data_IF_076946436783
#
_entry.id   IF_076946436783
#
_cell.length_a   1.000
_cell.length_b   1.000
_cell.length_c   1.000
_cell.angle_alpha   90.00
_cell.angle_beta   90.00
_cell.angle_gamma   90.00
#
_symmetry.space_group_name_H-M   'P 1'
#
loop_
_entity.id
_entity.type
_entity.pdbx_description
1 polymer ?
#
# COMPACT_ATOMS: atom_id res chain seq x y z
N UNK A 1 -19.60 -6.59 -17.34
CA UNK A 1 -18.22 -7.20 -17.03
C UNK A 1 -18.49 -8.07 -15.70
N UNK A 2 -17.82 -8.63 -15.70
CA UNK A 2 -17.42 -9.74 -14.69
C UNK A 2 -17.09 -8.93 -13.21
N UNK A 3 -17.10 -9.27 -11.85
CA UNK A 3 -16.20 -8.72 -11.06
C UNK A 3 -15.28 -8.85 -10.95
N UNK A 4 -14.30 -8.28 -10.02
CA UNK A 4 -13.07 -8.35 -10.30
C UNK A 4 -12.81 -9.72 -8.92
N UNK A 5 -11.99 -10.68 -9.33
CA UNK A 5 -11.70 -11.64 -8.99
C UNK A 5 -10.36 -11.35 -7.88
N UNK A 6 -10.92 -11.67 -6.25
CA UNK A 6 -9.67 -10.77 -5.86
C UNK A 6 -9.44 -12.12 -4.78
N UNK A 7 -8.51 -11.93 -3.88
CA UNK A 7 -7.90 -12.75 -2.58
C UNK A 7 -9.34 -13.50 -1.99
N UNK A 8 -9.19 -15.05 -1.29
CA UNK A 8 -10.00 -15.32 -0.67
C UNK A 8 -9.60 -15.36 1.02
N UNK A 9 -10.23 -15.63 1.65
CA UNK A 9 -10.35 -14.81 2.93
C UNK A 9 -8.92 -15.52 3.88
N UNK A 10 -8.58 -16.90 3.11
CA UNK A 10 -7.52 -17.78 3.57
C UNK A 10 -6.54 -17.19 3.06
N UNK A 11 -6.54 -16.93 2.09
CA UNK A 11 -5.10 -15.87 1.47
C UNK A 11 -4.50 -14.35 2.03
N UNK A 12 -5.55 -14.00 2.94
CA UNK A 12 -5.04 -12.77 4.08
C UNK A 12 -4.66 -13.14 5.20
N UNK A 13 -3.21 -12.72 5.70
CA UNK A 13 -3.03 -12.62 7.21
C UNK A 13 -2.90 -10.75 7.59
N UNK A 14 -3.84 -11.33 8.69
CA UNK A 14 -3.76 -9.81 9.21
C UNK A 14 -2.73 -10.35 10.56
N UNK A 15 -1.18 -9.48 10.57
CA UNK A 15 -0.13 -9.69 11.09
C UNK A 15 -0.36 -9.38 12.42
N UNK A 16 -0.24 -10.21 14.02
CA UNK A 16 -0.28 -10.25 14.74
C UNK A 16 0.58 -10.41 16.08
N UNK A 17 1.78 -11.19 15.25
CA UNK A 17 2.83 -11.23 16.42
C UNK A 17 3.80 -11.19 15.26
N UNK A 18 5.20 -10.87 15.85
CA UNK A 18 6.67 -10.52 15.45
C UNK A 18 7.39 -11.84 14.62
N UNK A 19 6.57 -13.01 15.12
CA UNK A 19 6.45 -14.39 13.74
C UNK A 19 6.01 -13.96 12.65
N UNK A 20 4.98 -13.90 12.94
CA UNK A 20 4.21 -13.55 11.26
C UNK A 20 4.91 -12.55 10.50
N UNK A 21 4.99 -11.15 11.55
CA UNK A 21 5.75 -10.05 10.85
C UNK A 21 6.95 -10.37 10.29
N UNK A 22 7.91 -11.05 10.98
CA UNK A 22 9.20 -11.77 10.18
C UNK A 22 8.74 -12.55 8.64
N UNK A 23 7.56 -13.61 8.72
CA UNK A 23 7.35 -14.51 8.09
C UNK A 23 6.64 -13.98 6.51
N UNK A 24 6.52 -12.89 7.09
CA UNK A 24 5.23 -11.82 5.84
C UNK A 24 6.65 -11.05 5.34
N UNK A 25 7.61 -10.31 6.13
CA UNK A 25 8.29 -9.96 5.41
C UNK A 25 9.26 -10.73 4.70
N UNK A 26 9.76 -11.73 5.04
CA UNK A 26 10.69 -12.87 4.01
C UNK A 26 10.12 -13.13 2.62
N UNK A 27 8.33 -13.32 3.03
CA UNK A 27 8.00 -14.16 1.62
C UNK A 27 8.04 -12.72 0.68
N UNK A 28 7.33 -10.94 1.27
CA UNK A 28 7.42 -9.88 0.73
C UNK A 28 9.05 -9.94 -0.36
N UNK A 29 10.23 -9.63 0.72
CA UNK A 29 11.36 -9.55 -0.20
C UNK A 29 11.73 -10.87 -0.97
N UNK A 30 11.16 -11.83 -0.88
CA UNK A 30 11.58 -12.57 -2.09
C UNK A 30 10.86 -12.33 -3.22
N UNK A 31 10.28 -11.43 -3.34
CA UNK A 31 9.59 -10.65 -4.84
C UNK A 31 10.43 -10.08 -5.21
N UNK A 32 10.27 -9.74 -6.44
CA UNK A 32 10.76 -8.43 -7.29
C UNK A 32 9.49 -7.53 -7.34
N UNK A 33 8.67 -7.36 -6.58
CA UNK A 33 7.42 -6.43 -6.81
C UNK A 33 6.62 -6.95 -6.18
N UNK A 34 6.27 -6.29 -5.39
CA UNK A 34 4.89 -6.35 -3.65
C UNK A 34 3.80 -5.05 -4.58
N UNK A 35 2.61 -5.58 -4.41
CA UNK A 35 1.34 -4.53 -4.21
C UNK A 35 1.08 -3.83 -2.56
N UNK A 36 1.22 -2.32 -2.81
CA UNK A 36 1.51 -1.74 -1.40
C UNK A 36 -0.30 -0.41 -1.43
N UNK A 37 -0.31 -0.22 -0.17
CA UNK A 37 -1.29 0.49 -0.06
C UNK A 37 -1.40 0.99 1.45
N UNK A 38 -2.38 1.88 2.10
CA UNK A 38 -2.16 2.41 3.48
C UNK A 38 -3.63 2.66 3.62
N UNK A 39 -4.04 2.75 4.47
CA UNK A 39 -5.79 3.05 5.10
C UNK A 39 -5.53 3.67 6.48
N UNK A 40 -6.52 4.49 6.53
CA UNK A 40 -6.79 5.61 7.36
C UNK A 40 -8.07 5.88 7.65
N UNK A 41 -8.34 6.26 9.31
CA UNK A 41 -9.47 6.65 9.58
C UNK A 41 -10.04 8.18 9.10
N UNK A 42 -11.28 7.85 9.09
CA UNK A 42 -11.39 9.21 8.39
C UNK A 42 -11.37 10.72 9.23
N UNK A 43 -11.14 12.46 9.26
CA UNK A 43 -10.86 12.96 9.46
C UNK A 43 -12.18 13.88 9.32
N UNK A 44 -13.16 14.14 10.02
CA UNK A 44 -14.05 14.92 10.33
C UNK A 44 -13.97 16.50 10.17
N UNK A 45 -13.14 17.22 10.97
CA UNK A 45 -13.06 18.19 11.17
C UNK A 45 -12.27 18.75 10.29
N UNK A 46 -12.51 20.00 9.34
CA UNK A 46 -11.70 20.95 8.62
C UNK A 46 -10.08 21.57 9.81
N UNK A 47 -9.11 20.98 9.14
CA UNK A 47 -8.22 21.36 9.54
C UNK A 47 -7.57 20.50 10.18
N UNK A 48 -8.50 18.98 10.85
CA UNK A 48 -7.51 18.05 11.38
C UNK A 48 -6.78 17.51 10.45
N UNK A 49 -5.38 17.13 11.33
CA UNK A 49 -4.45 16.50 10.21
C UNK A 49 -5.03 15.18 10.36
N UNK A 50 -4.47 14.09 9.22
CA UNK A 50 -4.46 12.52 9.46
C UNK A 50 -3.86 12.14 10.48
N UNK A 51 -4.02 11.24 11.10
CA UNK A 51 -2.80 10.55 12.22
C UNK A 51 -2.32 9.28 11.46
N UNK A 52 -2.82 9.05 10.18
CA UNK A 52 -2.47 7.95 9.81
C UNK A 52 -1.20 7.45 9.25
N UNK A 53 -0.68 6.72 8.83
CA UNK A 53 -1.56 5.36 8.10
C UNK A 53 -2.19 4.37 9.76
N UNK A 54 -3.22 3.79 9.75
CA UNK A 54 -4.00 3.07 10.13
C UNK A 54 -3.56 1.42 10.03
N UNK A 55 -3.53 1.51 9.03
CA UNK A 55 -3.75 -0.12 8.15
C UNK A 55 -2.46 0.24 6.92
N UNK A 56 -1.45 -0.78 6.93
CA UNK A 56 -1.01 -0.81 5.58
C UNK A 56 -1.00 -2.06 5.22
N UNK A 57 -1.41 -2.25 3.77
CA UNK A 57 -1.35 -3.18 2.95
C UNK A 57 0.12 -3.83 1.65
N UNK A 58 0.38 -5.10 2.14
CA UNK A 58 0.79 -5.60 1.20
C UNK A 58 0.60 -6.58 0.16
N UNK A 59 0.45 -7.09 -0.65
CA UNK A 59 0.52 -8.16 -1.23
C UNK A 59 1.62 -8.63 -2.57
N UNK A 60 1.38 -10.08 -2.51
CA UNK A 60 1.71 -10.47 -3.45
C UNK A 60 1.08 -11.44 -4.38
N UNK A 61 1.68 -12.46 -5.42
CA UNK A 61 0.68 -12.71 -6.48
C UNK A 61 -0.42 -13.70 -5.75
N UNK A 62 -0.44 -14.00 -4.60
CA UNK A 62 -0.95 -15.06 -3.80
C UNK A 62 -1.67 -14.71 -2.68
N UNK A 63 -1.23 -13.73 -1.97
CA UNK A 63 -1.04 -13.61 -0.40
C UNK A 63 -1.27 -12.06 -0.55
N UNK A 64 -2.27 -11.99 0.79
CA UNK A 64 -2.25 -10.28 1.59
C UNK A 64 -1.70 -10.21 3.05
N UNK A 65 -0.76 -9.47 3.41
CA UNK A 65 -0.48 -9.33 4.43
C UNK A 65 -0.96 -7.95 4.73
N UNK A 66 -1.45 -7.75 6.05
CA UNK A 66 -1.83 -6.43 6.58
C UNK A 66 -1.38 -6.45 8.18
N UNK A 67 -0.93 -4.72 8.42
CA UNK A 67 -0.14 -4.60 9.15
C UNK A 67 -1.14 -3.24 10.32
N UNK A 68 -1.42 -3.85 11.06
CA UNK A 68 -2.32 -2.75 12.12
C UNK A 68 -0.90 -1.60 12.81
N UNK A 69 -1.49 -0.28 12.38
CA UNK A 69 -0.39 0.34 12.76
C UNK A 69 -0.75 1.69 14.11
N UNK A 70 -0.84 1.85 15.28
CA UNK A 70 -1.28 2.20 16.43
C UNK A 70 -0.34 2.40 17.82
N UNK A 71 -0.76 2.90 18.46
CA UNK A 71 0.02 2.41 19.63
C UNK A 71 0.32 1.66 20.58
N UNK A 72 0.13 0.48 19.61
CA UNK A 72 0.56 -0.75 20.30
C UNK A 72 1.33 -1.54 19.16
N UNK A 73 1.64 -0.57 18.24
CA UNK A 73 3.18 -0.99 17.42
C UNK A 73 4.96 -0.92 17.54
N UNK A 74 5.24 -2.44 17.96
CA UNK A 74 5.95 -3.04 18.97
C UNK A 74 7.18 -2.68 17.58
N UNK A 75 8.38 -2.21 18.32
CA UNK A 75 9.84 -2.04 17.55
C UNK A 75 10.00 -3.26 16.89
N UNK A 76 9.92 -4.52 16.90
CA UNK A 76 10.25 -5.54 15.69
C UNK A 76 9.22 -5.78 14.62
N UNK A 77 8.17 -4.87 14.62
CA UNK A 77 6.75 -4.66 13.54
C UNK A 77 7.86 -3.22 12.93
N UNK A 78 7.80 -2.39 13.78
CA UNK A 78 8.42 -1.14 13.16
C UNK A 78 9.75 -1.96 12.22
N UNK A 79 11.10 -2.22 12.95
CA UNK A 79 11.96 -2.86 12.04
C UNK A 79 11.69 -3.79 10.86
N UNK A 80 10.39 -4.56 10.81
CA UNK A 80 10.05 -4.93 9.77
C UNK A 80 9.58 -4.74 9.15
N UNK A 81 9.28 -3.54 8.86
CA UNK A 81 8.03 -2.91 8.22
C UNK A 81 9.57 -1.91 7.67
N UNK A 82 10.06 -1.18 8.39
CA UNK A 82 11.43 -0.44 7.84
C UNK A 82 12.10 -1.91 6.80
N UNK A 83 12.12 -3.00 6.63
CA UNK A 83 12.95 -3.47 6.28
C UNK A 83 12.25 -3.95 4.62
N UNK A 84 11.21 -3.46 4.71
CA UNK A 84 10.29 -3.94 3.73
C UNK A 84 10.24 -2.82 2.96
N UNK A 85 9.91 -1.79 3.63
CA UNK A 85 9.56 -0.29 3.10
C UNK A 85 10.79 0.76 2.36
N UNK A 86 12.03 0.80 3.08
CA UNK A 86 12.99 1.48 2.57
C UNK A 86 13.68 1.31 1.48
N UNK A 87 13.83 -0.12 1.55
CA UNK A 87 15.16 -0.54 0.37
C UNK A 87 14.45 -0.45 -1.00
N UNK A 88 15.18 0.10 -1.97
CA UNK A 88 14.63 0.38 -3.57
C UNK A 88 14.03 -1.40 -3.91
N UNK A 89 14.22 -2.22 -3.47
CA UNK A 89 13.37 -3.22 -3.61
C UNK A 89 12.79 -4.84 -3.01
N UNK A 90 12.13 -5.24 -2.75
CA UNK A 90 10.76 -4.90 -4.03
C UNK A 90 10.35 -3.50 -4.09
N UNK A 91 9.67 -3.44 -5.54
CA UNK A 91 8.77 -2.41 -6.07
C UNK A 91 8.03 -2.83 -4.95
N UNK A 92 7.52 -1.13 -4.56
CA UNK A 92 5.78 -1.08 -3.00
C UNK A 92 5.29 -0.41 -4.89
N UNK A 93 4.04 -0.95 -5.27
CA UNK A 93 3.25 -1.15 -6.01
C UNK A 93 2.08 -0.48 -5.92
N UNK A 94 1.46 0.83 -5.99
CA UNK A 94 -0.30 1.15 -5.69
C UNK A 94 -0.54 1.77 -6.98
N UNK A 95 -1.69 2.74 -5.82
CA UNK A 95 -2.31 3.80 -7.00
C UNK A 95 -2.31 4.78 -6.16
N UNK A 96 -1.90 6.13 -6.74
CA UNK A 96 -2.10 7.55 -5.95
C UNK A 96 -1.21 7.37 -4.20
N UNK A 97 0.23 6.71 -4.44
CA UNK A 97 1.01 6.59 -3.21
C UNK A 97 1.58 7.82 -2.58
N UNK A 98 1.42 9.41 -3.38
CA UNK A 98 2.05 10.31 -2.75
C UNK A 98 1.96 10.87 -1.56
N UNK A 99 0.29 10.64 -1.19
CA UNK A 99 0.09 10.70 0.43
C UNK A 99 0.43 9.99 1.61
N UNK A 100 0.09 8.58 0.84
CA UNK A 100 0.77 7.29 1.78
C UNK A 100 2.38 7.08 2.44
N UNK A 101 3.19 8.07 1.36
CA UNK A 101 4.32 7.93 1.45
C UNK A 101 5.00 8.75 2.27
N UNK A 102 3.89 10.17 2.50
CA UNK A 102 4.22 11.41 3.04
C UNK A 102 3.99 10.73 4.67
N UNK A 103 2.37 10.04 5.01
CA UNK A 103 2.07 9.50 6.28
C UNK A 103 2.80 8.60 6.56
N UNK A 104 3.81 7.98 6.19
CA UNK A 104 4.39 6.98 6.29
C UNK A 104 5.60 7.36 7.02
N UNK A 105 5.99 8.71 6.12
CA UNK A 105 7.31 9.14 6.89
C UNK A 105 6.95 9.95 8.50
N UNK A 106 5.49 10.78 8.22
CA UNK A 106 5.20 10.97 9.30
C UNK A 106 4.93 10.84 10.49
N UNK A 107 4.39 9.84 10.33
CA UNK A 107 3.83 8.32 11.53
C UNK A 107 4.91 7.67 12.10
N UNK A 108 6.23 7.05 10.83
CA UNK A 108 6.73 5.75 11.29
C UNK A 108 8.24 6.42 11.08
N UNK A 109 8.48 7.62 10.63
CA UNK A 109 9.57 8.10 9.93
C UNK A 109 10.58 7.34 9.32
N UNK A 110 9.73 6.39 7.71
CA UNK A 110 10.04 5.79 7.05
C UNK A 110 9.95 6.39 5.42
N UNK A 111 11.19 6.13 5.05
CA UNK A 111 11.72 7.07 3.81
C UNK A 111 11.10 5.71 3.11
N UNK A 112 10.12 5.72 2.48
CA UNK A 112 10.44 4.31 1.42
C UNK A 112 10.72 4.73 0.39
N UNK A 113 11.37 3.76 -0.53
CA UNK A 113 11.88 3.31 -1.10
C UNK A 113 11.42 2.41 -2.48
N UNK A 114 11.46 3.01 -3.74
CA UNK A 114 10.91 1.38 -5.10
C UNK A 114 9.25 1.96 -5.24
N UNK A 115 8.71 2.83 -4.95
CA UNK A 115 7.68 3.06 -4.84
C UNK A 115 7.07 3.60 -6.42
N UNK A 116 6.66 2.54 -6.76
CA UNK A 116 5.97 2.92 -8.45
C UNK A 116 4.06 3.32 -8.21
N UNK A 117 3.85 4.28 -8.17
CA UNK A 117 2.62 4.78 -8.57
C UNK A 117 2.02 4.73 -9.42
N UNK A 118 0.92 3.71 -10.07
CA UNK A 118 1.06 3.57 -11.37
C UNK A 118 -0.46 4.05 -11.89
N UNK A 119 -0.89 5.30 -10.96
CA UNK A 119 -1.89 6.80 -11.57
C UNK A 119 -0.63 7.81 -12.36
N UNK A 120 0.65 7.67 -12.01
CA UNK A 120 1.57 8.12 -12.90
C UNK A 120 2.05 7.55 -13.54
N UNK A 121 2.69 6.25 -14.00
CA UNK A 121 3.05 5.08 -14.50
C UNK A 121 2.19 4.55 -15.82
N UNK A 122 0.72 5.10 -15.43
CA UNK A 122 0.02 4.10 -16.65
C UNK A 122 -0.88 5.63 -17.26
N UNK A 123 -0.21 6.71 -17.12
CA UNK A 123 -0.48 7.94 -17.87
C UNK A 123 -0.23 8.07 -19.45
N UNK A 124 -1.39 8.44 -20.08
CA UNK A 124 -1.05 8.85 -21.61
C UNK A 124 -0.76 10.06 -21.68
N UNK A 125 -0.35 11.02 -22.68
CA UNK A 125 0.07 12.07 -23.55
C UNK A 125 -1.32 12.72 -23.25
N UNK A 126 -1.90 13.71 -23.13
CA UNK A 126 -2.64 14.40 -22.92
C UNK A 126 -4.23 14.20 -22.08
N UNK A 127 -3.61 12.35 -21.24
CA UNK A 127 -4.63 12.67 -20.45
C UNK A 127 -4.91 13.26 -18.92
N UNK A 128 -5.52 14.34 -18.85
CA UNK A 128 -5.84 15.31 -17.11
C UNK A 128 -5.82 14.30 -16.36
N UNK A 129 -6.75 13.26 -16.19
CA UNK A 129 -7.04 12.84 -15.22
C UNK A 129 -6.15 11.37 -14.90
N UNK A 130 -5.76 11.29 -13.61
CA UNK A 130 -4.86 10.00 -13.11
C UNK A 130 -5.84 8.93 -13.21
N UNK A 131 -5.37 7.62 -13.27
CA UNK A 131 -6.07 6.55 -13.92
C UNK A 131 -6.11 5.63 -12.44
N UNK A 132 -7.31 5.58 -12.03
CA UNK A 132 -7.29 5.04 -10.99
C UNK A 132 -7.36 3.30 -10.58
N UNK A 133 -7.64 2.72 -10.08
CA UNK A 133 -7.74 1.38 -9.79
C UNK A 133 -8.59 0.91 -10.19
N UNK A 134 -10.09 0.88 -10.56
CA UNK A 134 -11.29 0.82 -11.18
C UNK A 134 -11.01 0.57 -12.54
N UNK A 135 -10.50 1.77 -12.93
CA UNK A 135 -10.64 2.09 -14.68
C UNK A 135 -9.35 1.38 -14.96
N UNK A 136 -8.08 1.08 -14.07
CA UNK A 136 -7.41 0.34 -14.48
C UNK A 136 -7.77 -1.52 -14.55
N UNK A 137 -8.46 -1.76 -13.92
CA UNK A 137 -9.22 -3.28 -14.04
C UNK A 137 -10.09 -3.38 -15.13
N UNK A 138 -10.88 -2.52 -15.27
CA UNK A 138 -11.82 -2.42 -16.45
C UNK A 138 -10.95 -2.47 -17.59
N UNK A 139 -10.02 -1.39 -17.97
CA UNK A 139 -8.80 -1.98 -18.99
C UNK A 139 -8.07 -2.83 -19.40
N UNK A 140 -7.58 -3.60 -17.96
CA UNK A 140 -6.45 -4.91 -18.33
C UNK A 140 -7.32 -6.05 -18.37
N UNK A 141 -8.04 -6.06 -17.59
CA UNK A 141 -8.83 -7.61 -16.98
C UNK A 141 -10.24 -7.63 -17.80
N UNK A 142 -11.28 -6.76 -18.12
CA UNK A 142 -12.44 -6.43 -18.42
C UNK A 142 -13.30 -6.84 -17.63
N UNK A 143 -12.89 -6.19 -15.86
CA UNK A 143 -13.61 -6.74 -14.74
C UNK A 143 -13.88 -5.48 -14.08
N UNK A 144 -15.22 -5.81 -13.31
CA UNK A 144 -15.34 -4.53 -12.69
C UNK A 144 -14.81 -4.56 -11.07
N UNK A 145 -13.61 -3.93 -10.22
CA UNK A 145 -13.53 -3.18 -9.40
C UNK A 145 -14.10 -2.85 -8.35
N UNK A 146 -14.98 -3.54 -7.06
CA UNK A 146 -15.71 -2.66 -6.13
C UNK A 146 -14.99 -2.17 -5.35
N UNK A 147 -14.93 -1.05 -5.26
CA UNK A 147 -14.72 -0.35 -4.36
C UNK A 147 -15.79 0.49 -3.05
N UNK A 148 -15.78 -0.70 -2.22
CA UNK A 148 -17.49 0.36 -1.13
C UNK A 148 -16.82 1.50 -0.08
N UNK A 149 -17.72 2.43 -0.62
CA UNK A 149 -17.26 4.00 0.01
C UNK A 149 -17.16 3.71 1.27
N UNK A 150 -18.59 2.84 2.02
CA UNK A 150 -18.72 2.81 2.90
C UNK A 150 -17.10 2.12 3.90
N UNK A 151 -16.60 0.71 3.50
CA UNK A 151 -15.53 0.54 4.07
C UNK A 151 -14.53 1.36 3.69
N UNK A 152 -14.04 1.96 2.77
CA UNK A 152 -12.91 2.86 2.51
C UNK A 152 -13.06 3.95 3.50
N UNK A 153 -14.14 4.44 3.95
CA UNK A 153 -14.37 5.83 5.44
C UNK A 153 -14.45 4.94 6.39
N UNK A 154 -14.42 3.58 6.72
CA UNK A 154 -14.27 2.98 8.29
C UNK A 154 -13.43 3.31 8.92
N UNK A 155 -13.53 3.38 10.43
CA UNK A 155 -12.35 3.49 11.34
C UNK A 155 -11.57 2.52 11.03
N UNK A 156 -10.23 2.51 10.45
CA UNK A 156 -9.07 1.79 9.99
C UNK A 156 -8.47 1.92 11.55
N UNK A 157 -8.40 2.48 12.20
CA UNK A 157 -7.83 2.43 13.83
C UNK A 157 -8.83 1.53 14.63
N UNK A 158 -9.59 0.86 14.56
CA UNK A 158 -10.53 -0.38 15.37
C UNK A 158 -9.29 -1.66 15.50
N UNK A 159 -9.79 -2.01 16.86
CA UNK A 159 -8.33 -2.98 17.04
C UNK A 159 -9.28 -4.25 16.52
N UNK A 160 -10.33 -4.26 15.75
CA UNK A 160 -10.85 -5.19 14.90
C UNK A 160 -11.00 -5.26 13.50
N UNK A 161 -10.80 -5.64 12.89
CA UNK A 161 -11.20 -5.14 11.60
C UNK A 161 -12.41 -6.95 11.22
N UNK A 162 -13.14 -6.40 10.29
CA UNK A 162 -13.84 -7.78 10.00
C UNK A 162 -13.49 -8.13 8.50
N UNK A 163 -13.86 -9.29 8.25
CA UNK A 163 -13.74 -10.23 7.15
C UNK A 163 -13.66 -9.25 6.07
N UNK A 164 -15.27 -8.35 5.55
CA UNK A 164 -14.78 -7.75 4.69
C UNK A 164 -14.00 -6.21 4.28
N UNK A 165 -13.55 -5.91 5.83
CA UNK A 165 -12.58 -4.67 5.74
C UNK A 165 -10.91 -5.61 5.24
N UNK A 166 -10.73 -6.71 5.94
CA UNK A 166 -9.73 -7.39 5.24
C UNK A 166 -9.21 -8.28 3.96
N UNK A 167 -10.66 -8.41 3.45
CA UNK A 167 -10.78 -8.69 2.04
C UNK A 167 -10.77 -7.23 0.58
N UNK A 168 -11.67 -5.88 1.60
CA UNK A 168 -11.03 -4.74 0.75
C UNK A 168 -9.81 -4.11 0.50
N UNK A 169 -8.90 -4.28 2.07
CA UNK A 169 -7.76 -3.80 2.35
C UNK A 169 -6.98 -5.06 1.47
N UNK A 170 -6.80 -6.10 1.62
CA UNK A 170 -6.33 -7.01 0.99
C UNK A 170 -6.35 -7.01 -1.09
N UNK A 171 -7.38 -6.32 -1.26
CA UNK A 171 -7.85 -6.28 -2.76
C UNK A 171 -7.18 -5.08 -3.19
N UNK A 172 -6.74 -4.11 -2.42
CA UNK A 172 -6.67 -2.70 -2.69
C UNK A 172 -5.15 -2.45 -2.80
N UNK A 173 -4.16 -3.69 -2.03
CA UNK A 173 -3.31 -3.92 -2.71
C UNK A 173 -2.75 -4.94 -3.72
N UNK A 174 -2.99 -6.05 -3.90
CA UNK A 174 -3.34 -6.86 -4.96
C UNK A 174 -3.26 -6.34 -6.46
N UNK A 175 -4.86 -5.55 -6.26
CA UNK A 175 -5.21 -5.00 -7.62
C UNK A 175 -3.74 -4.11 -8.15
N UNK A 176 -3.51 -3.81 -7.59
CA UNK A 176 -2.03 -2.82 -8.25
C UNK A 176 -0.70 -3.67 -8.56
N UNK A 177 -0.70 -4.77 -7.71
CA UNK A 177 0.28 -5.72 -8.34
C UNK A 177 -0.08 -6.21 -9.81
N UNK A 178 -1.08 -6.88 -9.40
CA UNK A 178 -1.71 -7.63 -11.03
C UNK A 178 -2.06 -6.65 -12.49
N UNK A 179 -2.15 -5.39 -11.88
CA UNK A 179 -2.05 -4.61 -13.30
C UNK A 179 -1.19 -4.16 -13.50
N UNK A 180 0.11 -3.86 -12.97
CA UNK A 180 1.70 -3.97 -12.97
C UNK A 180 2.37 -4.81 -13.78
N UNK A 181 1.92 -5.97 -13.26
CA UNK A 181 2.44 -7.51 -13.61
C UNK A 181 1.93 -7.64 -15.51
N UNK A 182 0.28 -7.29 -15.80
CA UNK A 182 -0.05 -7.19 -16.80
C UNK A 182 -0.11 -5.77 -17.80
N UNK A 183 0.47 -5.11 -17.13
CA UNK A 183 0.91 -3.72 -18.00
C UNK A 183 2.30 -4.10 -18.55
N UNK A 184 3.20 -4.45 -17.71
CA UNK A 184 4.40 -5.15 -17.87
C UNK A 184 4.77 -6.21 -19.51
N UNK A 185 3.35 -7.22 -18.75
CA UNK A 185 3.85 -8.24 -20.37
C UNK A 185 2.76 -7.64 -21.31
N UNK A 186 2.16 -6.86 -21.32
CA UNK A 186 1.85 -6.03 -22.53
C UNK A 186 3.06 -4.81 -23.01
N UNK A 187 4.27 -4.73 -22.64
CA UNK A 187 5.01 -4.05 -22.97
C UNK A 187 5.28 -3.04 -22.38
N UNK A 188 4.51 -2.47 -21.29
CA UNK A 188 4.98 -1.81 -20.46
C UNK A 188 6.16 -1.64 -20.33
N UNK A 189 6.71 -0.24 -20.03
CA UNK A 189 8.26 -0.23 -19.57
C UNK A 189 8.13 0.92 -18.72
N UNK A 190 8.79 0.52 -17.36
CA UNK A 190 8.74 1.51 -16.50
C UNK A 190 9.92 2.58 -16.37
N UNK A 191 9.53 4.12 -16.41
CA UNK A 191 10.77 5.01 -15.99
C UNK A 191 11.24 5.17 -15.10
N UNK A 192 12.79 5.40 -15.37
CA UNK A 192 13.68 5.70 -14.33
C UNK A 192 12.53 6.46 -13.04
N UNK A 193 12.12 5.80 -11.77
CA UNK A 193 11.51 6.43 -10.77
C UNK A 193 12.30 7.24 -9.96
N UNK A 194 11.73 8.97 -9.87
CA UNK A 194 12.31 9.63 -9.21
C UNK A 194 11.83 9.47 -7.58
N UNK A 195 12.71 9.80 -6.61
CA UNK A 195 12.51 9.85 -5.19
C UNK A 195 11.38 10.62 -4.88
N UNK A 196 10.29 10.17 -4.02
CA UNK A 196 9.61 11.17 -3.33
C UNK A 196 10.31 12.22 -2.78
N UNK A 197 9.98 13.44 -2.70
CA UNK A 197 10.22 14.66 -2.28
C UNK A 197 10.10 14.59 -0.48
N UNK A 198 10.87 13.88 0.51
CA UNK A 198 10.11 14.00 1.68
C UNK A 198 11.32 14.83 2.11
N UNK A 199 10.59 15.71 3.30
CA UNK A 199 11.73 16.67 4.41
C UNK A 199 12.71 16.26 4.88
N UNK A 200 13.61 16.94 4.89
CA UNK A 200 14.90 16.47 5.57
C UNK A 200 15.17 15.91 6.97
N UNK A 201 15.44 14.94 7.11
CA UNK A 201 15.52 14.41 8.74
C UNK A 201 16.27 15.64 9.51
N UNK A 202 15.36 15.30 11.11
CA UNK A 202 16.27 16.48 11.47
C UNK A 202 17.45 16.38 11.79
N UNK A 203 18.32 17.08 12.02
CA UNK A 203 20.04 17.36 12.63
C UNK A 203 20.21 15.98 14.00
N UNK A 204 20.90 15.46 13.57
CA UNK A 204 21.11 15.13 15.18
C UNK A 204 21.09 15.90 16.14
N UNK A 205 20.96 15.71 17.67
CA UNK A 205 21.24 16.85 18.29
C UNK A 205 22.72 16.83 18.56
N UNK A 206 23.49 18.09 18.12
CA UNK A 206 25.06 17.74 18.72
C UNK A 206 25.01 17.17 20.40
N UNK A 207 25.67 16.36 20.68
CA UNK A 207 25.39 15.97 21.86
C UNK A 207 26.49 16.92 22.81
N UNK A 208 25.22 16.71 24.18
CA UNK A 208 25.44 17.54 25.07
C UNK A 208 26.91 16.47 25.97
#
# INVERSE_FOLDING_TARGET
MPPYSGLLLEDVLLVKTPEQALAARDALLACDAIGFDTESKPTFTKGEASTGPHLIQFATDSKAYLFQIGSRTDEATLATLQAILEPAAPLKVGFGLSDDVKRLYAKLAIRAGGIVDLSVALRTPGQRNDLGAKTAVAKFFGQKLQKSKKISTTNWSLPRLNSSQLLYAADDAQVALRVYRQWLLTGGQLKPMKAVKLPRPAKPAAGS
#
